data_IF_672477142571
#
_entry.id   IF_672477142571
#
_cell.length_a   1.000
_cell.length_b   1.000
_cell.length_c   1.000
_cell.angle_alpha   90.00
_cell.angle_beta   90.00
_cell.angle_gamma   90.00
#
_symmetry.space_group_name_H-M   'P 1'
#
loop_
_entity.id
_entity.type
_entity.pdbx_description
1 polymer ?
#
# COMPACT_ATOMS: atom_id res chain seq x y z
N UNK A 1 20.47 -7.38 -2.94
CA UNK A 1 20.82 -8.70 -3.80
C UNK A 1 22.17 -8.61 -3.83
N UNK A 2 22.95 -9.78 -4.00
CA UNK A 2 24.71 -9.52 -4.57
C UNK A 2 24.52 -8.81 -5.59
N UNK A 3 25.84 -8.42 -5.92
CA UNK A 3 25.89 -7.36 -7.38
C UNK A 3 26.66 -8.82 -8.15
N UNK A 4 26.70 -8.63 -9.63
CA UNK A 4 27.06 -9.84 -10.71
C UNK A 4 28.19 -10.03 -10.31
N UNK A 5 28.85 -8.79 -9.78
CA UNK A 5 30.29 -8.94 -9.59
C UNK A 5 30.85 -9.64 -8.13
N UNK A 6 30.14 -9.82 -7.50
CA UNK A 6 29.97 -10.30 -5.86
C UNK A 6 29.58 -11.65 -6.09
N UNK A 7 28.49 -12.44 -7.32
CA UNK A 7 28.80 -13.63 -7.55
C UNK A 7 29.86 -14.28 -8.69
N UNK A 8 30.36 -13.42 -9.44
CA UNK A 8 31.29 -13.74 -10.02
C UNK A 8 32.81 -13.69 -9.75
N UNK A 9 33.06 -13.16 -8.18
CA UNK A 9 34.29 -12.91 -7.71
C UNK A 9 35.37 -14.00 -7.68
N UNK A 10 35.25 -14.86 -7.78
CA UNK A 10 35.82 -16.23 -7.51
C UNK A 10 36.40 -16.38 -9.04
N UNK A 11 35.89 -16.47 -10.30
CA UNK A 11 35.31 -16.45 -11.34
C UNK A 11 35.61 -15.27 -12.66
N UNK A 12 36.07 -14.34 -12.23
CA UNK A 12 36.50 -12.99 -12.87
C UNK A 12 36.36 -12.99 -14.60
N UNK A 13 37.01 -13.98 -15.02
CA UNK A 13 36.94 -14.58 -16.49
C UNK A 13 35.87 -14.01 -17.42
N UNK A 14 35.33 -14.93 -16.09
CA UNK A 14 33.19 -15.25 -17.59
C UNK A 14 32.40 -14.01 -17.44
N UNK A 15 33.63 -12.69 -16.56
CA UNK A 15 32.67 -11.30 -17.15
C UNK A 15 32.97 -11.10 -18.61
N UNK A 16 33.79 -11.17 -19.02
CA UNK A 16 35.14 -11.42 -20.33
C UNK A 16 33.89 -12.02 -21.26
N UNK A 17 33.11 -13.07 -20.98
CA UNK A 17 32.39 -13.44 -22.32
C UNK A 17 31.21 -12.79 -22.23
N UNK A 18 30.61 -12.65 -24.04
CA UNK A 18 29.94 -12.07 -24.27
C UNK A 18 28.50 -12.30 -24.21
N UNK A 19 28.19 -13.37 -23.81
CA UNK A 19 26.99 -14.21 -22.94
C UNK A 19 26.76 -13.53 -21.88
N UNK A 20 27.80 -13.81 -20.72
CA UNK A 20 27.63 -13.23 -19.82
C UNK A 20 27.43 -11.29 -19.53
N UNK A 21 28.34 -10.43 -20.31
CA UNK A 21 28.09 -9.47 -20.50
C UNK A 21 26.36 -9.23 -20.74
N UNK A 22 26.31 -9.65 -21.92
CA UNK A 22 24.51 -9.46 -22.08
C UNK A 22 23.66 -9.93 -20.69
N UNK A 23 24.13 -10.53 -20.42
CA UNK A 23 22.95 -11.07 -18.58
C UNK A 23 23.00 -10.14 -17.90
N UNK A 24 24.26 -9.63 -17.62
CA UNK A 24 24.28 -8.43 -17.09
C UNK A 24 23.70 -7.55 -17.01
N UNK A 25 23.61 -7.20 -18.55
CA UNK A 25 23.00 -5.93 -18.81
C UNK A 25 21.37 -6.21 -18.94
N UNK A 26 20.78 -7.63 -19.22
CA UNK A 26 19.67 -8.14 -18.72
C UNK A 26 19.22 -7.84 -17.35
N UNK A 27 20.16 -7.98 -16.51
CA UNK A 27 20.01 -8.28 -15.15
C UNK A 27 19.81 -7.04 -14.35
N UNK A 28 20.48 -6.05 -15.08
CA UNK A 28 20.51 -4.33 -14.51
C UNK A 28 19.25 -3.64 -15.11
N UNK A 29 18.98 -4.03 -16.47
CA UNK A 29 17.38 -3.82 -16.76
C UNK A 29 16.71 -4.25 -15.69
N UNK A 30 16.48 -5.55 -15.58
CA UNK A 30 15.39 -5.70 -14.89
C UNK A 30 15.22 -5.33 -13.51
N UNK A 31 16.25 -4.96 -12.64
CA UNK A 31 16.68 -4.21 -11.35
C UNK A 31 16.25 -3.05 -11.59
N UNK A 32 16.43 -2.41 -12.16
CA UNK A 32 15.90 -0.98 -12.67
C UNK A 32 13.82 -0.92 -13.09
N UNK A 33 13.54 -1.82 -13.54
CA UNK A 33 12.11 -1.80 -14.13
C UNK A 33 11.50 -1.95 -12.46
N UNK A 34 12.11 -3.69 -11.66
CA UNK A 34 11.60 -3.99 -10.42
C UNK A 34 11.43 -2.46 -9.37
N UNK A 35 12.90 -1.68 -9.19
CA UNK A 35 12.71 -0.61 -8.60
C UNK A 35 11.76 0.02 -8.93
N UNK A 36 11.39 0.69 -10.06
CA UNK A 36 10.66 1.69 -10.48
C UNK A 36 8.63 0.99 -10.33
N UNK A 37 8.36 -0.18 -10.58
CA UNK A 37 7.95 -0.63 -10.23
C UNK A 37 7.30 -0.86 -8.44
N UNK A 38 8.40 -0.93 -8.12
CA UNK A 38 8.27 -1.16 -6.27
C UNK A 38 7.93 0.33 -6.14
N UNK A 39 8.40 1.20 -6.42
CA UNK A 39 8.21 3.21 -6.35
C UNK A 39 6.98 3.16 -6.31
N UNK A 40 6.30 3.27 -7.64
CA UNK A 40 4.98 3.60 -8.25
C UNK A 40 3.88 2.62 -7.38
N UNK A 41 3.91 0.99 -7.02
CA UNK A 41 3.28 0.75 -6.19
C UNK A 41 3.18 1.00 -4.41
N UNK A 42 4.33 2.02 -4.04
CA UNK A 42 4.38 1.94 -2.31
C UNK A 42 3.59 3.22 -2.60
N UNK A 43 3.64 4.10 -3.54
CA UNK A 43 3.73 5.37 -3.74
C UNK A 43 2.07 5.29 -3.79
N UNK A 44 1.34 4.65 -4.62
CA UNK A 44 -0.07 4.05 -4.62
C UNK A 44 -0.98 3.49 -3.81
N UNK A 45 -0.19 2.90 -2.66
CA UNK A 45 -0.35 2.27 -1.26
C UNK A 45 -0.80 3.62 -0.76
N UNK A 46 0.34 4.47 -0.46
CA UNK A 46 0.19 5.62 0.60
C UNK A 46 -0.62 6.68 0.00
N UNK A 47 -1.27 6.78 -1.06
CA UNK A 47 -2.48 7.60 -1.66
C UNK A 47 -3.69 6.41 -1.12
N UNK A 48 -3.68 5.48 -1.08
CA UNK A 48 -4.94 4.64 -1.15
C UNK A 48 -5.44 4.39 0.36
N UNK A 49 -3.75 4.63 1.49
CA UNK A 49 -4.37 4.46 2.53
C UNK A 49 -4.59 6.26 3.04
N UNK A 50 -4.32 7.30 2.22
CA UNK A 50 -4.52 8.54 3.31
C UNK A 50 -6.41 8.85 2.71
N UNK A 51 -6.72 8.35 1.17
CA UNK A 51 -7.86 8.51 0.97
C UNK A 51 -8.81 7.81 1.80
N UNK A 52 -8.28 6.35 2.33
CA UNK A 52 -9.44 5.49 3.58
C UNK A 52 -9.08 6.56 4.75
N UNK A 53 -8.30 6.80 5.17
CA UNK A 53 -8.26 7.68 6.21
C UNK A 53 -8.82 9.05 6.39
N UNK A 54 -9.32 9.69 5.84
CA UNK A 54 -10.38 10.37 5.43
C UNK A 54 -11.57 10.24 5.36
N UNK A 55 -12.19 9.04 4.31
CA UNK A 55 -13.45 8.22 4.87
C UNK A 55 -13.64 8.06 6.21
N UNK A 56 -12.90 7.74 6.56
CA UNK A 56 -13.19 6.92 8.12
C UNK A 56 -13.33 8.57 8.63
N UNK A 57 -12.61 9.36 8.64
CA UNK A 57 -12.65 10.38 9.73
C UNK A 57 -13.95 11.40 8.98
N UNK A 58 -14.45 11.26 8.02
CA UNK A 58 -15.75 11.70 7.63
C UNK A 58 -17.23 11.12 8.57
N UNK A 59 -16.61 9.82 8.23
CA UNK A 59 -17.47 8.90 8.69
C UNK A 59 -17.59 9.49 10.72
N UNK A 60 -16.86 9.36 11.12
CA UNK A 60 -16.57 9.92 12.74
C UNK A 60 -17.03 11.47 12.77
N UNK A 61 -17.15 12.23 12.24
CA UNK A 61 -17.49 13.71 12.06
C UNK A 61 -19.07 13.74 12.04
N UNK A 62 -19.61 12.87 10.70
CA UNK A 62 -20.87 12.75 10.86
C UNK A 62 -21.83 11.55 11.58
N UNK A 63 -21.08 11.11 12.59
CA UNK A 63 -21.94 10.34 13.68
C UNK A 63 -21.67 11.24 15.12
N UNK A 64 -20.32 12.09 15.00
CA UNK A 64 -20.46 12.48 16.15
C UNK A 64 -21.45 13.61 15.72
N UNK A 65 -22.23 14.38 14.64
CA UNK A 65 -23.02 15.25 14.36
C UNK A 65 -24.51 14.77 14.70
N UNK A 66 -24.69 13.52 14.02
CA UNK A 66 -25.84 12.87 14.77
C UNK A 66 -26.37 12.92 16.37
N UNK A 67 -24.90 12.63 17.15
CA UNK A 67 -24.90 12.89 17.98
C UNK A 67 -24.79 13.84 19.02
N UNK A 68 -24.85 14.73 18.45
CA UNK A 68 -25.23 16.37 18.51
C UNK A 68 -26.54 16.72 18.60
N UNK A 69 -26.96 15.95 17.84
CA UNK A 69 -28.48 16.36 17.11
C UNK A 69 -29.40 15.88 17.73
N UNK A 70 -28.85 14.62 18.55
CA UNK A 70 -29.88 14.02 19.58
C UNK A 70 -29.87 14.41 20.77
N UNK A 71 -28.93 14.74 21.28
CA UNK A 71 -28.69 15.79 22.71
C UNK A 71 -29.13 16.96 22.65
N UNK A 72 -28.92 17.87 21.30
CA UNK A 72 -29.76 19.07 21.01
C UNK A 72 -31.29 18.93 21.00
N UNK A 73 -31.63 17.88 20.27
CA UNK A 73 -33.04 18.37 19.18
C UNK A 73 -33.93 16.65 20.18
N UNK A 74 -33.18 16.19 20.50
CA UNK A 74 -34.23 14.54 20.86
C UNK A 74 -34.25 13.68 20.03
N UNK A 75 -33.55 14.43 18.55
CA UNK A 75 -33.81 13.00 17.39
C UNK A 75 -33.62 11.87 18.43
N UNK A 76 -33.28 10.78 16.79
CA UNK A 76 -32.81 9.42 17.22
C UNK A 76 -31.69 9.29 17.32
N UNK A 77 -31.02 8.53 18.29
CA UNK A 77 -29.29 8.33 18.76
C UNK A 77 -28.72 7.76 17.57
N UNK A 78 -27.67 7.75 17.39
CA UNK A 78 -26.90 6.90 16.42
C UNK A 78 -26.51 5.64 16.50
N UNK A 79 -26.76 4.91 15.75
CA UNK A 79 -26.29 3.25 16.41
C UNK A 79 -25.09 3.23 15.96
N UNK A 80 -24.59 2.95 17.07
CA UNK A 80 -23.06 3.00 17.47
C UNK A 80 -22.22 1.66 16.70
N UNK A 81 -22.92 0.71 17.33
CA UNK A 81 -22.81 -1.09 16.82
C UNK A 81 -22.04 -1.10 15.68
N UNK A 82 -23.89 -0.40 14.94
CA UNK A 82 -24.04 -0.76 13.41
C UNK A 82 -22.73 0.22 12.97
N UNK A 83 -22.38 1.05 13.65
CA UNK A 83 -21.49 2.40 12.43
C UNK A 83 -19.91 1.74 13.17
N UNK A 84 -19.54 0.85 13.81
CA UNK A 84 -18.34 0.75 14.28
C UNK A 84 -18.33 -0.83 13.62
N UNK A 85 -19.39 -1.60 13.33
CA UNK A 85 -19.19 -2.77 12.70
C UNK A 85 -19.15 -2.62 11.30
N UNK A 86 -19.82 -1.70 10.73
CA UNK A 86 -19.55 -0.95 9.15
C UNK A 86 -18.20 -0.46 9.07
N UNK A 87 -18.01 0.63 9.88
CA UNK A 87 -16.51 0.86 9.82
C UNK A 87 -15.14 -0.06 9.79
N UNK A 88 -15.55 -1.09 11.06
CA UNK A 88 -14.56 -2.25 10.42
C UNK A 88 -14.38 -3.21 9.23
N UNK A 89 -15.84 -3.33 8.65
CA UNK A 89 -15.96 -3.69 7.57
C UNK A 89 -15.72 -3.34 6.24
N UNK A 90 -15.85 -1.76 6.26
CA UNK A 90 -14.92 -1.04 4.92
C UNK A 90 -13.54 -0.86 5.24
N UNK A 91 -13.03 -0.53 6.25
CA UNK A 91 -11.68 -1.11 6.07
C UNK A 91 -10.77 -1.78 5.82
N UNK A 92 -11.30 -3.44 6.54
CA UNK A 92 -11.20 -4.58 5.78
C UNK A 92 -10.97 -4.92 4.20
N UNK A 93 -12.60 -4.28 3.74
CA UNK A 93 -12.23 -3.95 2.30
C UNK A 93 -11.15 -3.47 1.44
N UNK A 94 -11.41 -2.47 1.99
CA UNK A 94 -10.37 -1.36 1.50
C UNK A 94 -9.10 -2.35 1.22
N UNK A 95 -8.74 -2.25 2.65
CA UNK A 95 -7.47 -3.37 2.68
C UNK A 95 -7.06 -4.45 1.91
N UNK A 96 -8.05 -5.18 1.46
CA UNK A 96 -8.07 -6.42 0.87
C UNK A 96 -8.08 -5.71 -0.90
N UNK A 97 -8.84 -4.95 -1.12
CA UNK A 97 -8.38 -4.52 -2.73
C UNK A 97 -7.36 -3.88 -2.81
N UNK A 98 -6.60 -3.11 -2.08
CA UNK A 98 -5.74 -2.33 -2.28
C UNK A 98 -4.22 -3.36 -1.54
N UNK A 99 -4.56 -4.49 -1.24
CA UNK A 99 -3.77 -5.27 -0.68
C UNK A 99 -2.39 -4.89 0.53
N UNK A 100 -3.20 -4.22 0.96
CA UNK A 100 -2.77 -4.13 2.59
C UNK A 100 -3.39 -5.26 3.62
N UNK A 101 -2.01 -5.31 3.54
CA UNK A 101 -2.58 -6.60 5.03
C UNK A 101 -2.03 -6.13 6.57
N UNK A 102 -3.25 -5.89 6.96
CA UNK A 102 -3.68 -6.19 8.17
C UNK A 102 -3.02 -6.54 9.19
#
# INVERSE_FOLDING_TARGET
MKSVREILKNKEYLLDEPEVEKLVEYCEELQDEIVEFKYQKTNNKELAMLDMLREVIKGCNDIEKEQMEHERFGYEAPNYEDTISNLKSYIYRRCRDEKIWL
#
